data_IF_546800403555
#
_entry.id   IF_546800403555
#
_cell.length_a   1.000
_cell.length_b   1.000
_cell.length_c   1.000
_cell.angle_alpha   90.00
_cell.angle_beta   90.00
_cell.angle_gamma   90.00
#
_symmetry.space_group_name_H-M   'P 1'
#
loop_
_entity.id
_entity.type
_entity.pdbx_description
1 polymer ?
#
# COMPACT_ATOMS: atom_id res chain seq x y z
N UNK A 1 -19.43 49.71 9.03
CA UNK A 1 -19.07 48.92 9.91
C UNK A 1 -19.78 47.71 10.43
N UNK A 2 -20.98 47.69 10.09
CA UNK A 2 -22.16 46.23 10.60
C UNK A 2 -21.63 45.41 9.38
N UNK A 3 -21.47 45.77 7.89
CA UNK A 3 -21.25 44.87 6.83
C UNK A 3 -20.05 43.83 6.63
N UNK A 4 -19.03 44.68 7.61
CA UNK A 4 -17.60 43.82 7.58
C UNK A 4 -17.59 42.84 8.69
N UNK A 5 -18.60 42.82 9.86
CA UNK A 5 -18.18 41.58 10.59
C UNK A 5 -19.23 40.69 10.37
N UNK A 6 -20.18 40.95 9.47
CA UNK A 6 -20.99 40.23 8.42
C UNK A 6 -20.16 39.19 7.71
N UNK A 7 -19.39 39.94 6.67
CA UNK A 7 -18.52 38.80 6.24
C UNK A 7 -17.22 38.67 6.68
N UNK A 8 -16.56 38.73 7.78
CA UNK A 8 -15.30 38.09 8.96
C UNK A 8 -15.75 36.47 9.37
N UNK A 9 -17.57 36.44 10.01
CA UNK A 9 -18.18 36.07 10.27
C UNK A 9 -18.32 35.03 9.33
N UNK A 10 -18.74 34.63 8.00
CA UNK A 10 -19.15 33.99 7.27
C UNK A 10 -18.00 33.59 6.42
N UNK A 11 -16.84 34.26 6.39
CA UNK A 11 -15.25 33.62 6.54
C UNK A 11 -14.72 32.72 7.39
N UNK A 12 -14.95 33.36 8.64
CA UNK A 12 -15.00 32.24 9.78
C UNK A 12 -15.50 30.83 9.55
N UNK A 13 -16.62 30.89 9.28
CA UNK A 13 -17.52 29.22 9.40
C UNK A 13 -17.37 28.41 8.10
N UNK A 14 -16.71 29.26 6.94
CA UNK A 14 -16.66 28.58 6.02
C UNK A 14 -14.99 27.95 6.14
N UNK A 15 -14.15 28.60 6.71
CA UNK A 15 -12.90 27.97 7.14
C UNK A 15 -12.95 26.91 8.12
N UNK A 16 -13.67 26.94 8.94
CA UNK A 16 -14.02 25.68 10.04
C UNK A 16 -14.77 24.49 9.21
N UNK A 17 -15.57 24.74 8.51
CA UNK A 17 -16.65 23.80 7.25
C UNK A 17 -15.62 23.16 6.66
N UNK A 18 -14.30 24.03 5.85
CA UNK A 18 -13.33 23.26 5.43
C UNK A 18 -12.41 22.59 6.19
N UNK A 19 -11.96 22.92 7.47
CA UNK A 19 -11.36 22.12 8.76
C UNK A 19 -12.15 20.81 8.29
N UNK A 20 -13.13 20.72 9.14
CA UNK A 20 -14.27 19.47 8.58
C UNK A 20 -14.07 18.80 8.42
N UNK A 21 -14.24 19.05 6.90
CA UNK A 21 -14.22 18.02 5.75
C UNK A 21 -13.12 17.21 5.49
N UNK A 22 -11.88 18.11 5.63
CA UNK A 22 -10.57 17.79 5.42
C UNK A 22 -10.06 16.77 6.67
N UNK A 23 -10.70 16.85 7.62
CA UNK A 23 -10.38 15.79 8.93
C UNK A 23 -10.96 14.59 8.59
N UNK A 24 -12.31 14.90 8.06
CA UNK A 24 -12.93 13.62 8.12
C UNK A 24 -12.44 12.63 6.82
N UNK A 25 -12.31 13.25 5.84
CA UNK A 25 -11.77 12.32 4.69
C UNK A 25 -10.33 12.02 5.03
N UNK A 26 -9.47 12.54 5.77
CA UNK A 26 -7.75 11.92 6.52
C UNK A 26 -8.79 10.40 6.74
N UNK A 27 -9.08 10.67 8.07
CA UNK A 27 -9.59 9.44 8.84
C UNK A 27 -10.35 8.49 8.16
N UNK A 28 -11.40 8.54 7.40
CA UNK A 28 -11.66 7.59 6.32
C UNK A 28 -10.60 6.80 4.98
N UNK A 29 -9.76 7.79 5.08
CA UNK A 29 -8.45 7.38 4.36
C UNK A 29 -7.55 6.24 5.04
N UNK A 30 -7.26 6.65 6.37
CA UNK A 30 -6.75 5.87 7.10
C UNK A 30 -7.45 4.81 7.73
N UNK A 31 -8.60 4.58 8.04
CA UNK A 31 -9.54 3.65 8.15
C UNK A 31 -9.59 2.65 7.29
N UNK A 32 -9.45 2.80 5.73
CA UNK A 32 -9.60 1.79 4.70
C UNK A 32 -8.00 1.30 4.43
N UNK A 33 -7.10 2.17 4.86
CA UNK A 33 -4.92 1.60 4.34
C UNK A 33 -5.43 1.02 6.03
N UNK A 34 -4.80 1.60 7.04
CA UNK A 34 -4.58 0.62 8.22
C UNK A 34 -5.08 -0.49 8.36
N UNK A 35 -4.72 -1.71 8.78
CA UNK A 35 -5.35 -3.32 9.07
C UNK A 35 -4.27 -3.96 9.04
N UNK A 36 -4.73 -4.96 9.26
CA UNK A 36 -3.80 -6.39 8.68
C UNK A 36 -4.17 -6.84 7.73
N UNK A 37 -3.56 -7.41 6.83
CA UNK A 37 -4.09 -8.02 5.74
C UNK A 37 -2.95 -9.52 5.46
N UNK A 38 -3.66 -10.88 5.13
CA UNK A 38 -3.88 -11.63 4.63
C UNK A 38 -2.95 -12.24 3.25
N UNK A 39 -2.06 -12.44 2.51
CA UNK A 39 -2.13 -12.92 1.18
C UNK A 39 -3.08 -13.81 0.62
N UNK A 40 -3.94 -13.86 -0.08
CA UNK A 40 -4.53 -15.06 -0.28
C UNK A 40 -4.53 -15.40 -2.01
N UNK A 41 -4.00 -14.83 -2.64
CA UNK A 41 -3.30 -15.01 -4.10
C UNK A 41 -2.20 -14.10 -4.64
N UNK A 42 -1.37 -14.58 -5.71
CA UNK A 42 -0.38 -13.70 -6.27
C UNK A 42 -0.60 -14.27 -7.46
N UNK A 43 -0.86 -13.03 -8.63
CA UNK A 43 -0.43 -13.76 -9.70
C UNK A 43 0.68 -12.94 -10.24
N UNK A 44 1.08 -13.44 -11.34
CA UNK A 44 2.47 -13.22 -12.04
C UNK A 44 2.26 -13.62 -13.56
N UNK A 45 2.70 -12.95 -14.79
CA UNK A 45 2.03 -12.56 -15.91
C UNK A 45 1.46 -13.81 -16.18
N UNK A 46 -0.18 -13.76 -15.94
CA UNK A 46 -0.98 -14.47 -15.72
C UNK A 46 -1.07 -15.76 -15.38
N UNK A 47 -0.40 -16.14 -14.35
CA UNK A 47 -0.44 -17.23 -13.96
C UNK A 47 -0.54 -16.94 -11.92
N UNK A 48 -1.10 -17.40 -11.72
CA UNK A 48 -2.12 -17.20 -9.95
C UNK A 48 -1.62 -18.50 -9.53
N UNK A 49 -0.87 -18.10 -8.53
CA UNK A 49 -0.33 -18.87 -7.26
C UNK A 49 -1.19 -18.47 -6.06
N UNK A 50 -2.22 -19.75 -5.22
CA UNK A 50 -2.58 -19.88 -4.12
C UNK A 50 -1.86 -20.37 -3.20
N UNK A 51 -2.53 -19.88 -2.09
CA UNK A 51 -1.77 -20.59 -0.64
C UNK A 51 -2.24 -22.43 -0.83
N UNK A 52 -1.19 -23.19 -0.50
CA UNK A 52 0.18 -22.65 0.15
C UNK A 52 1.24 -22.26 -0.84
N UNK A 53 1.16 -22.34 -2.13
CA UNK A 53 2.42 -22.11 -2.73
C UNK A 53 2.68 -19.94 -2.37
N UNK A 54 1.66 -19.76 -2.10
CA UNK A 54 2.12 -18.12 -1.60
C UNK A 54 1.35 -17.84 -0.29
N UNK A 55 2.27 -17.16 0.66
CA UNK A 55 1.62 -16.88 1.68
C UNK A 55 1.89 -15.97 2.45
N UNK A 56 1.44 -14.76 3.19
CA UNK A 56 1.91 -13.20 3.40
C UNK A 56 1.14 -12.51 4.80
N UNK A 57 1.55 -11.98 5.20
CA UNK A 57 1.11 -10.46 5.94
C UNK A 57 1.55 -9.43 5.26
N UNK A 58 0.75 -8.40 5.59
CA UNK A 58 1.02 -6.91 5.91
C UNK A 58 0.60 -6.55 6.64
N UNK A 59 0.59 -5.47 7.15
CA UNK A 59 0.44 -4.77 8.32
C UNK A 59 0.80 -3.27 8.26
N UNK A 60 -0.27 -2.49 8.09
CA UNK A 60 0.08 -1.18 8.26
C UNK A 60 -0.82 -0.17 9.33
N UNK A 61 0.18 0.12 10.22
CA UNK A 61 -0.74 1.03 11.14
C UNK A 61 0.52 2.18 11.89
N UNK A 62 -0.15 2.92 12.57
CA UNK A 62 0.58 4.28 12.88
C UNK A 62 1.71 4.38 11.91
N UNK A 63 1.51 5.01 10.90
CA UNK A 63 2.74 5.38 10.20
C UNK A 63 4.11 4.43 9.84
N UNK A 64 3.50 2.99 10.06
CA UNK A 64 4.31 1.92 9.90
C UNK A 64 3.81 1.14 8.61
N UNK A 65 4.43 0.21 8.04
CA UNK A 65 4.34 -0.91 7.13
C UNK A 65 5.53 -2.07 7.66
N UNK A 66 4.87 -3.07 7.68
CA UNK A 66 5.55 -4.53 8.11
C UNK A 66 5.14 -5.23 6.73
N UNK A 67 5.95 -5.99 5.93
CA UNK A 67 5.38 -7.01 4.86
C UNK A 67 6.27 -8.11 5.11
N UNK A 68 5.49 -9.79 4.87
CA UNK A 68 5.89 -10.81 5.04
C UNK A 68 5.51 -11.29 3.36
N UNK A 69 6.34 -12.26 2.92
CA UNK A 69 5.75 -12.71 1.73
C UNK A 69 6.36 -14.51 1.26
N UNK A 70 6.01 -14.99 1.51
CA UNK A 70 6.71 -16.40 1.09
C UNK A 70 5.91 -16.58 -0.74
N UNK A 71 6.54 -17.23 -1.37
CA UNK A 71 6.66 -18.04 -3.09
C UNK A 71 7.05 -18.98 -3.03
N UNK A 72 6.43 -20.08 -2.90
CA UNK A 72 7.48 -21.55 -3.35
C UNK A 72 6.94 -21.49 -4.91
N UNK A 73 7.53 -20.82 -5.82
CA UNK A 73 7.73 -21.48 -7.50
C UNK A 73 7.94 -22.92 -8.28
N UNK A 74 8.40 -23.54 -6.97
CA UNK A 74 8.51 -25.09 -7.42
C UNK A 74 9.50 -25.69 -6.16
N UNK A 75 9.21 -27.08 -6.27
CA UNK A 75 10.17 -28.09 -4.98
C UNK A 75 11.70 -27.51 -5.12
N UNK A 76 12.41 -26.91 -6.00
CA UNK A 76 13.86 -26.26 -6.07
C UNK A 76 13.74 -24.89 -6.06
N UNK A 77 12.74 -24.10 -5.77
CA UNK A 77 12.80 -22.60 -5.33
C UNK A 77 11.84 -21.86 -4.66
N UNK A 78 12.14 -21.08 -3.63
CA UNK A 78 11.22 -20.35 -3.20
C UNK A 78 12.07 -18.86 -3.42
N UNK A 79 10.96 -18.22 -2.75
CA UNK A 79 11.50 -16.79 -2.44
C UNK A 79 11.09 -16.13 -1.04
N UNK A 80 11.54 -15.75 -0.15
CA UNK A 80 10.96 -15.23 1.18
C UNK A 80 11.19 -13.39 1.10
N UNK A 81 10.72 -12.70 1.57
CA UNK A 81 10.89 -11.91 1.84
C UNK A 81 9.90 -11.24 3.11
N UNK A 82 11.32 -10.18 3.75
CA UNK A 82 10.41 -9.35 5.00
C UNK A 82 11.02 -8.20 4.54
N UNK A 83 10.07 -7.01 4.85
CA UNK A 83 10.43 -5.77 5.05
C UNK A 83 9.50 -5.07 6.02
N UNK A 84 9.92 -3.98 6.49
CA UNK A 84 9.36 -2.85 7.33
C UNK A 84 10.02 -1.35 7.00
N UNK A 85 8.28 -0.91 7.02
CA UNK A 85 9.36 0.84 6.30
C UNK A 85 8.22 1.99 7.26
N UNK A 86 8.34 3.09 6.71
CA UNK A 86 6.98 3.74 6.93
C UNK A 86 6.37 4.54 6.24
N UNK A 87 5.15 4.94 6.18
CA UNK A 87 3.95 5.65 5.39
C UNK A 87 3.71 6.78 5.94
N UNK A 88 3.26 8.41 5.45
CA UNK A 88 2.79 9.38 5.25
C UNK A 88 1.67 9.54 4.29
N UNK A 89 0.59 9.87 4.81
CA UNK A 89 -0.81 10.23 3.68
C UNK A 89 -1.31 11.58 4.62
N UNK A 90 -1.55 12.21 3.46
CA UNK A 90 -2.76 12.99 3.86
C UNK A 90 -3.90 12.82 2.50
N UNK A 91 -4.96 13.65 2.12
CA UNK A 91 -6.19 14.01 1.78
C UNK A 91 -5.43 13.58 -0.11
N UNK A 92 -4.59 13.96 -0.20
CA UNK A 92 -4.22 14.00 -1.91
C UNK A 92 -2.71 12.92 -2.01
N UNK A 93 -2.52 12.59 -1.34
CA UNK A 93 -0.68 11.82 -1.53
C UNK A 93 -0.75 10.99 -0.38
N UNK A 94 -0.05 9.65 -1.03
CA UNK A 94 0.64 8.80 0.00
C UNK A 94 2.14 8.84 -0.34
N UNK A 95 3.01 8.41 0.75
CA UNK A 95 4.25 7.90 0.73
C UNK A 95 4.52 6.71 1.41
N UNK A 96 5.33 6.02 1.07
CA UNK A 96 5.73 4.47 1.45
C UNK A 96 7.13 4.76 0.89
N UNK A 97 7.73 4.49 1.88
CA UNK A 97 9.64 3.86 1.41
C UNK A 97 9.86 2.59 3.07
N UNK A 98 10.62 1.65 2.44
CA UNK A 98 11.30 0.16 2.78
C UNK A 98 12.50 0.65 3.51
N UNK A 99 12.59 0.86 4.76
CA UNK A 99 13.52 1.26 5.86
C UNK A 99 14.83 -0.53 6.13
N UNK A 100 14.52 -1.70 6.11
CA UNK A 100 14.73 -2.48 6.18
C UNK A 100 13.84 -3.59 4.76
N UNK A 101 14.39 -4.34 4.28
CA UNK A 101 14.17 -5.51 3.49
C UNK A 101 14.91 -6.86 2.82
N UNK A 102 14.61 -7.43 3.54
CA UNK A 102 15.29 -8.95 3.17
C UNK A 102 14.48 -9.81 1.93
N UNK A 103 15.50 -10.10 1.42
CA UNK A 103 14.84 -10.89 0.07
C UNK A 103 15.72 -12.29 0.11
N UNK A 104 15.47 -13.43 0.77
CA UNK A 104 15.95 -14.90 1.08
C UNK A 104 15.18 -15.42 -0.43
N UNK A 105 16.53 -15.84 -1.42
CA UNK A 105 16.44 -16.75 -2.12
C UNK A 105 16.74 -18.25 -2.28
N UNK A 106 15.47 -19.28 -2.72
CA UNK A 106 16.71 -20.72 -2.61
C UNK A 106 15.98 -20.92 -3.67
N UNK A 107 17.63 -21.60 -4.07
CA UNK A 107 17.23 -22.18 -5.69
C UNK A 107 18.43 -23.56 -5.19
N UNK A 108 17.83 -24.53 -5.81
CA UNK A 108 19.04 -25.80 -5.91
C UNK A 108 19.58 -26.03 -4.29
N UNK A 109 18.78 -25.72 -3.43
CA UNK A 109 19.11 -25.89 -1.80
C UNK A 109 20.58 -24.70 -1.41
N UNK A 110 20.85 -23.88 -2.27
CA UNK A 110 21.57 -22.71 -2.36
C UNK A 110 20.89 -21.39 -1.68
N UNK A 111 21.33 -20.86 -0.78
CA UNK A 111 20.77 -19.94 -0.07
C UNK A 111 21.41 -18.36 -0.25
N UNK A 112 20.46 -17.36 -0.88
CA UNK A 112 21.10 -15.94 -1.60
C UNK A 112 20.26 -14.86 -0.74
N UNK A 113 20.95 -14.09 -0.14
CA UNK A 113 20.58 -13.28 1.09
C UNK A 113 20.60 -11.85 0.44
N UNK A 114 19.26 -11.34 0.00
CA UNK A 114 19.80 -9.83 -0.61
C UNK A 114 19.26 -8.69 0.25
N UNK A 115 19.85 -7.68 0.88
CA UNK A 115 19.63 -6.80 1.78
C UNK A 115 19.65 -5.26 0.67
N UNK A 116 18.51 -5.18 0.46
CA UNK A 116 18.47 -3.82 -0.35
C UNK A 116 16.69 -3.44 -0.38
N UNK A 117 16.30 -2.38 -0.20
CA UNK A 117 15.28 -1.56 -0.62
C UNK A 117 15.10 -1.54 -2.17
N UNK A 118 13.75 -1.70 -2.29
CA UNK A 118 13.60 -1.95 -3.77
C UNK A 118 13.39 -0.60 -4.71
N UNK A 119 13.53 0.52 -3.53
CA UNK A 119 14.03 1.70 -4.41
C UNK A 119 14.82 2.61 -3.17
N UNK A 120 15.05 4.16 -3.12
CA UNK A 120 15.28 4.87 -2.56
C UNK A 120 14.70 5.89 -2.59
N UNK A 121 14.31 5.77 -1.17
CA UNK A 121 13.69 7.11 -0.45
C UNK A 121 12.08 6.78 -0.32
N UNK A 122 11.15 7.91 -0.28
CA UNK A 122 9.57 7.12 -0.34
C UNK A 122 9.13 7.01 -1.52
N UNK A 123 8.31 6.05 -2.31
CA UNK A 123 7.66 6.50 -3.69
C UNK A 123 6.00 7.05 -2.95
N UNK A 124 5.87 7.66 -4.29
CA UNK A 124 4.72 8.84 -3.92
C UNK A 124 3.22 8.15 -4.69
N UNK A 125 2.18 8.22 -4.32
CA UNK A 125 1.09 7.69 -4.63
C UNK A 125 0.02 9.06 -4.82
N UNK A 126 -0.62 9.63 -5.54
CA UNK A 126 -1.89 10.26 -5.79
C UNK A 126 -3.14 8.88 -5.16
N UNK A 127 -3.97 9.77 -3.76
CA UNK A 127 -5.05 9.53 -3.25
C UNK A 127 -6.27 9.61 -4.17
N UNK A 128 -6.95 9.05 -4.35
CA UNK A 128 -8.49 8.95 -4.56
C UNK A 128 -9.46 8.08 -4.04
N UNK A 129 -10.64 8.67 -3.33
CA UNK A 129 -11.52 8.08 -2.17
C UNK A 129 -12.70 8.52 -3.12
N UNK A 130 -13.19 7.01 -3.24
CA UNK A 130 -14.67 7.45 -4.04
C UNK A 130 -15.58 6.03 -3.36
N UNK A 131 -16.72 6.40 -3.00
CA UNK A 131 -17.43 5.00 -2.97
C UNK A 131 -17.02 3.74 -2.09
N UNK A 132 -16.39 4.35 -0.89
CA UNK A 132 -15.83 3.37 0.46
C UNK A 132 -14.53 2.97 -0.32
N UNK A 133 -14.28 2.97 -1.31
CA UNK A 133 -12.58 2.92 -2.17
C UNK A 133 -11.76 3.39 -1.92
N UNK A 134 -10.37 3.13 -1.63
CA UNK A 134 -9.71 4.22 -1.87
C UNK A 134 -8.39 3.68 -3.11
N UNK A 135 -7.96 4.40 -3.48
CA UNK A 135 -7.41 3.93 -4.56
C UNK A 135 -5.77 4.71 -4.97
N UNK A 136 -4.69 4.37 -4.67
CA UNK A 136 -3.57 4.73 -4.52
C UNK A 136 -2.96 4.45 -5.85
N UNK A 137 -2.44 6.00 -6.66
CA UNK A 137 -2.02 5.26 -7.54
C UNK A 137 -0.03 6.08 -7.89
N UNK A 138 0.59 5.18 -8.26
CA UNK A 138 2.37 5.71 -8.48
C UNK A 138 2.48 6.87 -9.78
N UNK A 139 3.05 7.78 -9.30
CA UNK A 139 3.10 9.16 -10.18
C UNK A 139 3.26 8.70 -11.64
N UNK A 140 3.84 7.18 -11.88
CA UNK A 140 4.33 7.05 -13.01
C UNK A 140 3.21 6.12 -13.90
N UNK A 141 1.93 5.62 -12.90
CA UNK A 141 0.97 4.98 -13.42
C UNK A 141 1.35 3.35 -13.48
N UNK A 142 2.57 3.11 -13.10
CA UNK A 142 2.59 1.50 -13.04
C UNK A 142 2.43 0.49 -11.92
N UNK A 143 1.82 1.37 -10.64
CA UNK A 143 1.87 0.72 -9.62
C UNK A 143 0.43 1.10 -8.82
N UNK A 144 -0.30 0.40 -8.96
CA UNK A 144 -1.42 0.94 -7.74
C UNK A 144 -1.92 0.01 -6.72
N UNK A 145 -2.34 0.45 -5.63
CA UNK A 145 -3.10 -0.43 -4.83
C UNK A 145 -4.70 0.46 -4.35
N UNK A 146 -5.66 -0.69 -4.92
CA UNK A 146 -6.83 -0.70 -4.61
C UNK A 146 -7.37 -0.89 -2.86
N UNK A 147 -8.12 -0.43 -2.12
CA UNK A 147 -8.60 -1.05 -1.00
C UNK A 147 -10.07 -0.59 -0.54
N UNK A 148 -10.80 -1.70 -0.27
CA UNK A 148 -11.89 -1.35 0.95
C UNK A 148 -11.84 -1.93 2.48
N UNK A 149 -13.06 -2.36 2.93
CA UNK A 149 -13.23 -2.53 4.05
C UNK A 149 -13.01 -3.93 4.22
N UNK A 150 -12.57 -4.61 3.03
CA UNK A 150 -12.08 -6.46 3.44
C UNK A 150 -11.38 -6.61 2.93
N UNK A 151 -10.63 -5.83 1.76
CA UNK A 151 -9.28 -6.49 0.84
C UNK A 151 -8.60 -5.25 0.53
N UNK A 152 -7.09 -5.49 0.07
CA UNK A 152 -6.24 -4.80 -0.70
C UNK A 152 -6.10 -5.60 -1.78
N UNK A 153 -5.78 -4.61 -3.12
CA UNK A 153 -5.57 -5.30 -4.03
C UNK A 153 -4.05 -4.12 -4.82
N UNK A 154 -3.00 -5.28 -4.81
CA UNK A 154 -1.58 -4.37 -5.36
C UNK A 154 -1.66 -4.87 -6.75
N UNK A 155 -1.18 -4.00 -7.75
CA UNK A 155 -0.72 -3.88 -8.85
C UNK A 155 0.69 -3.59 -9.72
N UNK A 156 1.40 -3.87 -10.28
CA UNK A 156 2.44 -3.39 -10.39
C UNK A 156 2.63 -3.95 -12.26
N UNK A 157 2.65 -3.24 -13.04
CA UNK A 157 3.02 -3.25 -14.35
C UNK A 157 4.52 -3.70 -14.74
N UNK A 158 5.44 -3.57 -14.31
CA UNK A 158 7.10 -3.59 -14.17
C UNK A 158 7.38 -4.16 -12.75
N UNK A 159 7.00 -5.18 -12.50
CA UNK A 159 7.65 -5.81 -11.13
C UNK A 159 9.26 -6.50 -11.28
N UNK A 160 10.45 -6.27 -10.64
CA UNK A 160 11.39 -7.07 -10.72
C UNK A 160 12.73 -6.47 -12.26
N UNK A 161 13.26 -7.18 -12.28
CA UNK A 161 14.10 -7.13 -13.43
C UNK A 161 13.51 -7.58 -14.86
N UNK A 162 12.85 -8.26 -14.34
CA UNK A 162 11.82 -8.88 -15.48
C UNK A 162 10.69 -8.10 -16.44
N UNK A 163 10.54 -7.01 -15.24
CA UNK A 163 9.25 -6.28 -15.71
C UNK A 163 7.81 -7.34 -15.82
N UNK A 164 7.64 -8.15 -14.75
CA UNK A 164 6.60 -8.79 -14.79
C UNK A 164 5.36 -7.62 -14.63
N UNK A 165 4.22 -8.55 -14.87
CA UNK A 165 2.97 -7.91 -14.39
C UNK A 165 2.40 -8.62 -13.14
N UNK A 166 2.39 -8.29 -12.34
CA UNK A 166 2.18 -8.48 -10.59
C UNK A 166 0.62 -8.05 -10.44
N UNK A 167 0.04 -9.05 -9.65
CA UNK A 167 -0.97 -8.94 -8.91
C UNK A 167 -1.24 -9.63 -7.74
N UNK A 168 -1.44 -9.02 -6.17
CA UNK A 168 -1.56 -9.38 -5.25
C UNK A 168 -2.73 -9.29 -4.47
N UNK A 169 -3.36 -9.84 -3.98
CA UNK A 169 -5.07 -9.47 -3.26
C UNK A 169 -4.87 -10.05 -2.02
N UNK A 170 -5.02 -9.71 -1.59
CA UNK A 170 -5.29 -9.36 0.22
C UNK A 170 -6.34 -9.71 0.87
N UNK A 171 -6.51 -10.42 1.68
CA UNK A 171 -7.59 -10.21 2.84
C UNK A 171 -7.28 -9.29 4.25
N UNK A 172 -8.47 -8.65 4.18
CA UNK A 172 -8.16 -7.86 5.42
C UNK A 172 -8.58 -8.53 6.61
N UNK A 173 -8.19 -9.05 8.00
CA UNK A 173 -7.99 -9.87 8.49
C UNK A 173 -8.12 -8.89 10.12
N UNK A 174 -9.12 -8.63 11.21
CA UNK A 174 -9.37 -8.08 12.09
C UNK A 174 -8.04 -8.32 13.10
#
# INVERSE_FOLDING_TARGET
MKYLKVYLLSFFLLLNYLKVNSSDNINDIKSLLEGRYELVYWTENKIQYDYPEVAGVLVINDNNALITMDKNMNSNKSVELIGWGRYKINSNSFYIGWHDWKLLMIENNLKTVKKKSPWKGMREYSVSLKDDKLVLTSVTGKQSWELDKKSLVYSDKEWGEEKDEVIRYWKRIQ
#
